data_IF_732390336004
#
_entry.id   IF_732390336004
#
_cell.length_a   1.000
_cell.length_b   1.000
_cell.length_c   1.000
_cell.angle_alpha   90.00
_cell.angle_beta   90.00
_cell.angle_gamma   90.00
#
_symmetry.space_group_name_H-M   'P 1'
#
loop_
_entity.id
_entity.type
_entity.pdbx_description
1 polymer ?
#
# COMPACT_ATOMS: atom_id res chain seq x y z
N UNK A 1 38.35 -72.47 -3.87
CA UNK A 1 39.59 -72.14 -3.65
C UNK A 1 39.42 -70.23 -3.70
N UNK A 2 39.24 -70.66 -1.36
CA UNK A 2 39.83 -69.54 -1.30
C UNK A 2 39.93 -68.00 -0.85
N UNK A 3 39.09 -67.36 0.28
CA UNK A 3 39.87 -66.90 1.24
C UNK A 3 40.66 -65.36 0.76
N UNK A 4 40.50 -65.13 1.86
CA UNK A 4 40.01 -64.15 3.62
C UNK A 4 40.47 -62.76 3.70
N UNK A 5 39.17 -62.01 3.60
CA UNK A 5 39.08 -61.24 4.99
C UNK A 5 39.45 -59.80 5.34
N UNK A 6 38.36 -58.81 6.07
CA UNK A 6 38.65 -57.86 6.64
C UNK A 6 38.21 -56.65 6.45
N UNK A 7 36.95 -57.11 8.02
CA UNK A 7 36.58 -56.05 8.53
C UNK A 7 37.11 -55.37 9.42
N UNK A 8 36.91 -54.26 9.83
CA UNK A 8 35.70 -54.08 10.71
C UNK A 8 35.66 -52.58 11.00
N UNK A 9 34.21 -52.56 11.73
CA UNK A 9 33.58 -51.26 12.81
C UNK A 9 33.38 -49.55 12.05
N UNK A 10 31.97 -49.54 12.37
CA UNK A 10 31.70 -47.91 12.24
C UNK A 10 30.23 -48.08 12.07
N UNK A 11 28.97 -48.30 12.76
CA UNK A 11 27.59 -47.25 13.21
C UNK A 11 28.21 -47.29 14.70
N UNK A 12 26.96 -46.35 15.55
CA UNK A 12 25.82 -46.00 14.94
C UNK A 12 25.95 -44.48 15.16
N UNK A 13 25.28 -43.36 14.94
CA UNK A 13 24.85 -42.12 15.16
C UNK A 13 23.24 -41.32 15.27
N UNK A 14 22.79 -41.81 15.59
CA UNK A 14 21.48 -41.28 16.04
C UNK A 14 21.66 -39.67 16.24
N UNK A 15 20.77 -38.95 15.39
CA UNK A 15 20.46 -37.68 15.76
C UNK A 15 19.36 -37.61 16.94
N UNK A 16 19.95 -37.63 18.01
CA UNK A 16 18.91 -37.01 19.00
C UNK A 16 18.07 -35.86 18.97
N UNK A 17 16.90 -36.03 19.14
CA UNK A 17 15.85 -35.53 18.96
C UNK A 17 15.91 -34.95 20.87
N UNK A 18 16.48 -33.56 21.17
CA UNK A 18 16.55 -33.10 22.49
C UNK A 18 16.31 -31.70 22.53
N UNK A 19 15.51 -31.46 23.31
CA UNK A 19 14.68 -29.82 23.07
C UNK A 19 12.94 -29.32 23.37
N UNK A 20 12.43 -30.55 23.87
CA UNK A 20 11.18 -29.85 23.88
C UNK A 20 11.09 -29.42 25.48
N UNK A 21 10.96 -28.14 25.88
CA UNK A 21 10.97 -27.50 27.02
C UNK A 21 9.60 -27.16 27.06
N UNK A 22 8.70 -28.16 28.16
CA UNK A 22 7.22 -27.68 28.43
C UNK A 22 7.04 -26.56 29.25
N UNK A 23 6.46 -25.57 28.77
CA UNK A 23 5.91 -24.61 29.64
C UNK A 23 4.72 -24.78 29.65
N UNK A 24 4.34 -24.98 31.03
CA UNK A 24 2.32 -25.15 32.16
C UNK A 24 2.36 -23.51 31.63
N UNK A 25 0.75 -23.73 30.59
CA UNK A 25 -0.48 -23.24 30.78
C UNK A 25 -0.76 -22.09 31.50
N UNK A 26 -1.26 -21.12 30.60
CA UNK A 26 -2.50 -20.16 31.34
C UNK A 26 -3.61 -19.73 30.09
N UNK A 27 -4.34 -19.30 30.33
CA UNK A 27 -5.91 -19.76 29.45
C UNK A 27 -6.10 -18.83 27.95
N UNK A 28 -4.86 -18.69 27.24
CA UNK A 28 -5.78 -18.21 26.04
C UNK A 28 -4.79 -19.02 24.94
N UNK A 29 -5.67 -19.91 24.06
CA UNK A 29 -5.20 -19.88 22.58
C UNK A 29 -3.99 -20.30 22.02
N UNK A 30 -3.47 -21.77 21.92
CA UNK A 30 -2.49 -22.31 21.35
C UNK A 30 -2.35 -21.79 19.52
N UNK A 31 -1.83 -20.79 19.30
CA UNK A 31 -0.85 -20.71 17.97
C UNK A 31 0.32 -20.50 18.29
N UNK A 32 0.85 -21.63 17.65
CA UNK A 32 2.77 -21.34 18.11
C UNK A 32 2.70 -20.54 16.74
N UNK A 33 3.44 -19.47 17.35
CA UNK A 33 4.37 -18.71 16.58
C UNK A 33 5.07 -19.16 16.34
N UNK A 34 5.62 -19.67 15.39
CA UNK A 34 7.21 -20.12 14.48
C UNK A 34 7.78 -18.78 14.76
N UNK A 35 8.83 -18.40 15.97
CA UNK A 35 9.87 -17.99 15.88
C UNK A 35 11.03 -18.46 15.01
N UNK A 36 10.76 -18.20 14.05
CA UNK A 36 12.41 -18.26 12.96
C UNK A 36 13.05 -17.17 13.60
N UNK A 37 13.90 -17.83 14.71
CA UNK A 37 15.61 -17.37 14.16
C UNK A 37 15.87 -17.74 13.05
N UNK A 38 15.61 -16.79 11.94
CA UNK A 38 16.26 -16.99 10.87
C UNK A 38 16.93 -15.70 10.47
N UNK A 39 18.53 -15.90 10.84
CA UNK A 39 19.20 -15.81 9.69
C UNK A 39 19.06 -14.50 8.48
N UNK A 40 19.75 -13.27 8.70
CA UNK A 40 19.09 -12.99 7.02
C UNK A 40 18.83 -12.87 5.50
N UNK A 41 19.00 -14.32 5.77
CA UNK A 41 19.25 -15.02 4.35
C UNK A 41 18.03 -15.49 3.48
N UNK A 42 16.76 -15.50 4.40
CA UNK A 42 15.56 -15.79 3.65
C UNK A 42 14.43 -14.80 2.88
N UNK A 43 14.74 -13.56 3.64
CA UNK A 43 14.19 -12.11 2.49
C UNK A 43 14.79 -11.77 2.19
N UNK A 44 15.92 -12.16 1.65
CA UNK A 44 16.26 -11.90 0.54
C UNK A 44 16.69 -12.84 -0.75
N UNK A 45 16.40 -14.21 -0.60
CA UNK A 45 16.25 -15.18 -1.62
C UNK A 45 14.74 -14.89 -2.42
N UNK A 46 13.86 -13.96 -2.32
CA UNK A 46 13.10 -13.45 -3.52
C UNK A 46 12.82 -12.63 -3.77
N UNK A 47 13.82 -11.79 -3.78
CA UNK A 47 14.17 -10.58 -4.22
C UNK A 47 15.20 -10.17 -6.11
N UNK A 48 13.78 -10.52 -6.92
CA UNK A 48 14.36 -10.92 -7.86
C UNK A 48 13.35 -11.96 -8.61
N UNK A 49 12.93 -13.18 -7.97
CA UNK A 49 11.79 -13.78 -8.49
C UNK A 49 10.78 -13.42 -9.10
N UNK A 50 10.76 -13.49 -10.22
CA UNK A 50 9.44 -13.43 -10.91
C UNK A 50 8.39 -14.38 -10.57
N UNK A 51 7.20 -13.67 -10.39
CA UNK A 51 5.66 -14.38 -9.95
C UNK A 51 5.27 -14.44 -11.57
N UNK A 52 4.81 -13.28 -12.12
CA UNK A 52 4.30 -13.47 -13.42
C UNK A 52 4.64 -12.28 -14.46
N UNK A 53 4.60 -12.53 -15.61
CA UNK A 53 5.03 -11.65 -16.57
C UNK A 53 4.62 -12.13 -17.97
N UNK A 54 4.35 -11.06 -18.96
CA UNK A 54 3.44 -11.52 -20.10
C UNK A 54 3.46 -9.87 -21.15
N UNK A 55 3.43 -10.37 -22.11
CA UNK A 55 3.08 -9.18 -22.96
C UNK A 55 1.69 -9.11 -23.44
N UNK A 56 0.91 -7.29 -23.39
CA UNK A 56 -0.13 -7.38 -23.09
C UNK A 56 -0.52 -6.11 -23.83
N UNK A 57 -1.57 -5.96 -24.18
CA UNK A 57 -2.01 -4.75 -24.43
C UNK A 57 -2.59 -3.69 -23.65
N UNK A 58 -1.70 -2.41 -23.26
CA UNK A 58 -1.95 -1.92 -22.01
C UNK A 58 -2.18 -0.42 -22.37
N UNK A 59 -3.70 0.14 -21.97
CA UNK A 59 -3.98 1.80 -22.31
C UNK A 59 -3.47 2.12 -21.24
N UNK A 60 -2.96 3.42 -21.32
CA UNK A 60 -2.20 4.53 -20.53
C UNK A 60 -2.04 5.69 -21.63
N UNK A 61 -2.49 6.73 -20.65
CA UNK A 61 -2.00 8.11 -21.11
C UNK A 61 -2.88 8.17 -22.40
N UNK A 62 -4.03 7.82 -22.63
CA UNK A 62 -4.82 8.53 -23.80
C UNK A 62 -4.26 6.93 -24.69
N UNK A 63 -3.47 6.19 -24.74
CA UNK A 63 -2.85 5.70 -25.74
C UNK A 63 -3.17 4.13 -25.32
N UNK A 64 -3.01 3.16 -26.85
CA UNK A 64 -2.53 2.04 -26.68
C UNK A 64 -1.50 1.34 -26.91
N UNK A 65 -0.95 0.58 -25.81
CA UNK A 65 0.75 -0.19 -26.88
C UNK A 65 0.92 -1.24 -25.76
N UNK A 66 1.13 -2.00 -26.79
CA UNK A 66 1.76 -3.53 -26.63
C UNK A 66 3.06 -3.01 -25.37
N UNK A 67 2.93 -3.79 -24.76
CA UNK A 67 3.81 -3.33 -23.10
C UNK A 67 4.33 -4.73 -22.74
N UNK A 68 5.31 -5.09 -22.39
CA UNK A 68 5.87 -6.34 -21.48
C UNK A 68 5.15 -5.83 -19.81
N UNK A 69 4.53 -6.28 -19.51
CA UNK A 69 4.59 -6.43 -17.25
C UNK A 69 5.01 -7.48 -16.94
N UNK A 70 5.75 -7.31 -15.56
CA UNK A 70 6.23 -8.18 -14.97
C UNK A 70 5.64 -7.13 -13.60
N UNK A 71 5.76 -9.11 -12.78
CA UNK A 71 5.79 -8.74 -10.97
C UNK A 71 6.51 -9.47 -10.71
N UNK A 72 7.47 -9.32 -9.58
CA UNK A 72 8.29 -9.47 -8.85
C UNK A 72 8.10 -9.97 -8.17
N UNK A 73 8.77 -11.08 -7.16
CA UNK A 73 8.58 -11.66 -5.44
C UNK A 73 8.69 -10.33 -4.23
N UNK A 74 9.08 -9.28 -4.89
CA UNK A 74 8.72 -8.20 -3.85
C UNK A 74 7.31 -7.25 -4.07
N UNK A 75 6.90 -8.08 -5.02
CA UNK A 75 5.26 -7.38 -5.38
C UNK A 75 5.81 -5.83 -6.42
N UNK A 76 6.78 -5.49 -6.65
CA UNK A 76 6.83 -4.80 -7.56
C UNK A 76 6.54 -4.59 -8.89
N UNK A 77 5.61 -3.58 -9.65
CA UNK A 77 5.06 -4.18 -10.91
C UNK A 77 5.35 -3.25 -11.62
N UNK A 78 5.62 -3.81 -12.82
CA UNK A 78 6.29 -2.92 -14.17
C UNK A 78 6.01 -3.18 -15.13
N UNK A 79 6.17 -1.87 -16.00
CA UNK A 79 5.40 -1.66 -17.24
C UNK A 79 6.60 -1.15 -18.13
N UNK A 80 7.11 -2.10 -19.14
CA UNK A 80 8.32 -1.63 -19.77
C UNK A 80 7.52 -1.73 -21.96
N UNK A 81 8.32 -0.98 -22.68
CA UNK A 81 8.15 -1.05 -24.07
C UNK A 81 9.08 -2.48 -24.52
N UNK A 82 8.28 -3.58 -25.49
CA UNK A 82 8.62 -5.13 -25.88
C UNK A 82 10.08 -4.80 -26.35
N UNK A 83 9.95 -3.42 -27.20
CA UNK A 83 11.34 -2.98 -27.89
C UNK A 83 12.33 -2.28 -26.85
N UNK A 84 13.07 -3.63 -26.08
CA UNK A 84 14.06 -3.07 -25.08
C UNK A 84 15.56 -2.55 -26.22
N UNK A 85 16.29 -1.48 -26.17
CA UNK A 85 17.49 -1.43 -26.50
C UNK A 85 18.17 -1.17 -25.73
N UNK A 86 19.01 -2.33 -25.66
CA UNK A 86 19.96 -2.83 -24.40
C UNK A 86 20.90 -1.85 -24.19
N UNK A 87 21.33 -0.45 -24.29
CA UNK A 87 21.33 0.70 -24.15
C UNK A 87 20.59 2.00 -23.86
N UNK A 88 19.27 1.56 -23.62
CA UNK A 88 18.38 2.72 -22.80
C UNK A 88 17.53 1.87 -22.21
N UNK A 89 17.52 1.10 -21.57
CA UNK A 89 16.87 0.17 -20.61
C UNK A 89 15.68 0.53 -19.22
N UNK A 90 16.65 2.12 -19.01
CA UNK A 90 15.92 2.94 -17.75
C UNK A 90 14.96 3.97 -18.57
N UNK A 91 14.88 4.08 -20.07
CA UNK A 91 14.12 5.27 -20.78
C UNK A 91 12.29 5.12 -20.56
N UNK A 92 12.56 3.58 -20.76
CA UNK A 92 11.21 3.61 -21.48
C UNK A 92 10.45 2.08 -20.05
N UNK A 93 10.59 2.16 -18.76
CA UNK A 93 10.46 1.12 -17.71
C UNK A 93 9.94 2.11 -16.91
N UNK A 94 8.21 1.85 -16.35
CA UNK A 94 7.41 2.63 -15.46
C UNK A 94 6.72 1.43 -14.50
N UNK A 95 7.28 2.40 -13.10
CA UNK A 95 6.47 1.34 -12.65
C UNK A 95 5.20 1.95 -11.91
N UNK A 96 4.21 0.70 -11.87
CA UNK A 96 2.90 1.00 -11.60
C UNK A 96 2.84 0.92 -9.76
N UNK A 97 2.22 1.81 -9.11
CA UNK A 97 1.85 2.08 -8.30
C UNK A 97 0.57 1.11 -7.95
N UNK A 98 0.11 1.09 -7.09
CA UNK A 98 -1.21 -0.04 -6.84
C UNK A 98 -1.59 0.60 -5.46
N UNK A 99 -1.20 1.13 -4.33
CA UNK A 99 -1.53 1.53 -3.37
C UNK A 99 -2.88 2.38 -3.59
N UNK A 100 -3.48 2.62 -2.79
CA UNK A 100 -4.68 3.50 -3.08
C UNK A 100 -5.25 2.99 -4.54
N UNK A 101 -4.73 1.65 -4.79
CA UNK A 101 -6.18 1.58 -6.16
C UNK A 101 -7.25 0.48 -5.95
N UNK A 102 -8.36 0.61 -6.73
CA UNK A 102 -9.13 -0.70 -6.71
C UNK A 102 -8.56 -1.57 -8.04
N UNK A 103 -8.94 -2.77 -8.18
CA UNK A 103 -9.09 -3.39 -9.38
C UNK A 103 -10.21 -4.31 -9.79
N UNK A 104 -10.75 -4.05 -11.07
CA UNK A 104 -12.00 -4.36 -11.46
C UNK A 104 -11.49 -5.11 -12.82
N UNK A 105 -12.27 -5.78 -13.39
CA UNK A 105 -12.12 -6.98 -14.69
C UNK A 105 -13.29 -6.92 -15.41
N UNK A 106 -14.40 -5.86 -15.36
CA UNK A 106 -15.38 -5.04 -16.43
C UNK A 106 -15.50 -3.73 -16.30
N UNK A 107 -15.53 -2.97 -17.96
CA UNK A 107 -16.06 -2.02 -17.94
C UNK A 107 -17.37 -1.72 -17.14
N UNK A 108 -18.42 -2.43 -16.92
CA UNK A 108 -19.49 -2.18 -15.39
C UNK A 108 -18.82 -1.83 -14.15
N UNK A 109 -18.17 -2.72 -13.35
CA UNK A 109 -17.20 -2.58 -12.80
C UNK A 109 -16.33 -1.07 -12.25
N UNK A 110 -15.69 -0.77 -13.60
CA UNK A 110 -15.09 0.65 -13.62
C UNK A 110 -15.86 1.67 -13.69
N UNK A 111 -17.15 1.43 -14.42
CA UNK A 111 -18.01 2.74 -14.86
C UNK A 111 -18.61 2.77 -13.36
N UNK A 112 -18.99 1.38 -12.57
CA UNK A 112 -19.52 2.14 -10.60
C UNK A 112 -18.63 2.58 -9.96
N UNK A 113 -17.15 2.68 -10.29
CA UNK A 113 -15.65 3.49 -9.54
C UNK A 113 -16.05 4.99 -9.93
N UNK A 114 -16.06 5.03 -11.55
CA UNK A 114 -16.16 6.22 -11.74
C UNK A 114 -17.66 7.04 -11.08
N UNK A 115 -18.80 6.65 -11.37
CA UNK A 115 -20.30 7.19 -11.10
C UNK A 115 -19.99 7.15 -9.02
N UNK A 116 -19.58 6.82 -8.53
CA UNK A 116 -19.05 7.21 -7.17
C UNK A 116 -18.25 7.94 -6.96
N UNK A 117 -17.38 8.47 -8.00
CA UNK A 117 -16.13 9.53 -8.25
C UNK A 117 -16.56 10.89 -8.49
N UNK A 118 -18.11 10.55 -9.28
CA UNK A 118 -18.82 11.84 -10.14
C UNK A 118 -19.97 12.11 -9.35
N UNK A 119 -20.43 11.27 -8.36
CA UNK A 119 -21.45 11.14 -7.45
C UNK A 119 -21.41 13.09 -6.66
N UNK A 120 -21.18 13.46 -6.01
CA UNK A 120 -20.86 14.59 -5.47
C UNK A 120 -20.98 15.69 -6.35
N UNK A 121 -20.61 15.59 -7.82
CA UNK A 121 -20.43 16.35 -8.97
C UNK A 121 -21.61 17.35 -9.62
N UNK A 122 -21.46 18.59 -9.45
CA UNK A 122 -22.95 19.08 -10.22
C UNK A 122 -22.78 18.60 -11.41
N UNK A 123 -23.96 18.51 -12.01
CA UNK A 123 -24.73 18.60 -13.71
C UNK A 123 -23.88 16.34 -13.62
N UNK A 124 -23.16 15.71 -12.79
CA UNK A 124 -22.81 14.47 -12.85
C UNK A 124 -23.43 13.45 -14.06
N UNK A 125 -24.96 13.39 -13.98
CA UNK A 125 -25.65 12.62 -14.85
C UNK A 125 -25.04 12.89 -16.59
N UNK A 126 -24.70 14.33 -16.89
CA UNK A 126 -24.25 14.48 -18.31
C UNK A 126 -22.57 14.15 -18.71
N UNK A 127 -22.10 13.58 -17.80
CA UNK A 127 -20.57 13.39 -17.63
C UNK A 127 -20.53 12.24 -18.46
N UNK A 128 -19.79 11.91 -19.61
CA UNK A 128 -18.86 10.83 -20.15
C UNK A 128 -17.75 10.92 -19.31
N UNK A 129 -18.39 9.42 -19.32
CA UNK A 129 -16.81 8.16 -18.57
C UNK A 129 -15.80 8.44 -19.22
N UNK A 130 -14.31 8.75 -19.10
CA UNK A 130 -13.47 8.50 -19.71
C UNK A 130 -13.33 7.74 -20.82
N UNK A 131 -12.96 8.26 -21.83
CA UNK A 131 -13.00 6.67 -23.37
C UNK A 131 -12.93 5.52 -22.61
N UNK A 132 -13.98 4.85 -22.92
CA UNK A 132 -13.74 3.82 -22.67
C UNK A 132 -12.78 2.51 -22.75
N UNK A 133 -11.69 1.84 -22.48
CA UNK A 133 -10.92 0.94 -22.92
C UNK A 133 -11.80 0.20 -23.50
N UNK A 134 -11.02 -0.33 -25.08
CA UNK A 134 -12.25 -0.88 -25.93
C UNK A 134 -12.78 -2.19 -25.72
N UNK A 135 -13.20 -2.79 -27.21
CA UNK A 135 -14.51 -3.80 -26.97
C UNK A 135 -13.13 -5.43 -26.75
N UNK A 136 -12.51 -5.07 -25.38
CA UNK A 136 -11.83 -6.47 -24.83
C UNK A 136 -12.54 -7.04 -24.06
N UNK A 137 -12.59 -8.51 -24.57
CA UNK A 137 -13.16 -9.53 -23.55
C UNK A 137 -12.68 -9.74 -22.13
N UNK A 138 -11.56 -9.59 -22.56
CA UNK A 138 -10.55 -10.01 -20.70
C UNK A 138 -9.85 -8.57 -20.05
N UNK A 139 -10.62 -7.64 -19.92
CA UNK A 139 -9.90 -6.29 -19.19
C UNK A 139 -9.68 -6.29 -17.67
N UNK A 140 -8.46 -5.73 -17.27
CA UNK A 140 -7.94 -5.59 -16.19
C UNK A 140 -7.86 -4.41 -15.97
N UNK A 141 -8.69 -3.57 -14.84
CA UNK A 141 -8.61 -1.76 -14.35
C UNK A 141 -7.78 -1.66 -13.39
N UNK A 142 -6.88 -0.79 -13.37
CA UNK A 142 -6.15 -0.50 -12.43
C UNK A 142 -6.70 0.83 -11.96
N UNK A 143 -7.61 0.90 -11.54
CA UNK A 143 -8.49 2.75 -10.77
C UNK A 143 -7.82 3.31 -9.42
N UNK A 144 -6.97 4.39 -9.95
CA UNK A 144 -6.72 5.41 -8.49
C UNK A 144 -7.61 5.98 -8.71
N UNK A 145 -8.25 6.51 -7.69
CA UNK A 145 -9.16 7.96 -7.23
C UNK A 145 -8.45 9.41 -8.01
N UNK A 146 -7.11 9.74 -7.76
CA UNK A 146 -6.59 10.93 -8.54
C UNK A 146 -5.66 10.40 -9.64
N UNK A 147 -5.10 8.74 -10.17
CA UNK A 147 -4.81 9.20 -11.45
C UNK A 147 -5.04 8.53 -12.40
N UNK A 148 -4.55 8.95 -13.67
CA UNK A 148 -5.26 8.45 -14.89
C UNK A 148 -5.77 6.75 -14.76
N UNK A 149 -6.70 5.87 -15.26
CA UNK A 149 -6.60 4.85 -15.47
C UNK A 149 -6.13 3.99 -16.20
N UNK A 150 -5.12 2.78 -15.91
CA UNK A 150 -4.52 1.66 -16.71
C UNK A 150 -5.37 0.54 -16.40
N UNK A 151 -5.55 0.38 -17.70
CA UNK A 151 -6.20 -0.89 -18.34
C UNK A 151 -5.35 -2.05 -19.22
N UNK A 152 -4.97 -2.85 -19.06
CA UNK A 152 -4.47 -4.26 -19.76
C UNK A 152 -5.38 -5.28 -20.06
N UNK A 153 -5.01 -5.60 -21.20
CA UNK A 153 -6.20 -6.62 -22.22
C UNK A 153 -5.46 -8.01 -21.95
N UNK A 154 -6.21 -8.81 -21.63
CA UNK A 154 -5.79 -10.58 -21.45
C UNK A 154 -6.07 -11.25 -22.39
N UNK A 155 -5.63 -11.76 -22.77
CA UNK A 155 -6.35 -12.95 -24.29
C UNK A 155 -7.00 -14.12 -23.47
N UNK A 156 -7.31 -14.44 -22.77
CA UNK A 156 -8.13 -15.75 -22.50
C UNK A 156 -8.54 -15.04 -20.64
N UNK A 157 -9.78 -15.68 -20.19
CA UNK A 157 -10.28 -15.89 -19.14
C UNK A 157 -9.29 -16.13 -17.91
N UNK A 158 -8.59 -16.86 -18.37
CA UNK A 158 -7.57 -18.15 -17.29
C UNK A 158 -6.17 -16.82 -16.90
N UNK A 159 -6.39 -16.04 -18.05
CA UNK A 159 -4.71 -14.99 -17.71
C UNK A 159 -5.17 -13.60 -17.53
N UNK A 160 -6.88 -13.18 -17.61
CA UNK A 160 -7.09 -12.64 -16.70
C UNK A 160 -6.87 -12.81 -15.39
N UNK A 161 -7.59 -13.76 -14.90
CA UNK A 161 -7.65 -14.39 -13.72
C UNK A 161 -6.17 -14.61 -13.03
N UNK A 162 -5.06 -15.08 -13.55
CA UNK A 162 -3.91 -15.38 -12.86
C UNK A 162 -3.69 -13.52 -12.38
N UNK A 163 -3.51 -12.46 -13.77
CA UNK A 163 -3.20 -11.27 -13.31
C UNK A 163 -4.16 -10.31 -12.40
N UNK A 164 -4.89 -10.52 -12.26
CA UNK A 164 -5.91 -10.32 -11.04
C UNK A 164 -5.53 -10.58 -9.95
N UNK A 165 -5.40 -12.06 -9.82
CA UNK A 165 -4.82 -12.65 -8.34
C UNK A 165 -3.25 -12.21 -7.90
N UNK A 166 -2.41 -12.40 -9.36
CA UNK A 166 -1.15 -10.93 -8.78
C UNK A 166 -1.11 -9.59 -8.53
N UNK A 167 -1.82 -9.06 -9.34
CA UNK A 167 -1.67 -7.51 -9.00
C UNK A 167 -2.57 -7.18 -7.68
N UNK A 168 -4.01 -8.07 -7.03
CA UNK A 168 -4.58 -7.82 -6.25
C UNK A 168 -3.43 -8.28 -4.88
N UNK A 169 -2.64 -9.32 -5.34
CA UNK A 169 -1.32 -9.69 -3.89
C UNK A 169 -0.75 -8.60 -3.62
N UNK A 170 -0.47 -8.03 -5.14
CA UNK A 170 0.84 -6.92 -4.73
C UNK A 170 0.36 -5.54 -4.14
N UNK A 171 -1.21 -5.19 -4.86
CA UNK A 171 -2.11 -3.66 -4.09
C UNK A 171 -2.23 -4.48 -2.62
N UNK A 172 -2.45 -5.54 -2.47
CA UNK A 172 -2.17 -5.75 -1.05
C UNK A 172 -0.95 -5.70 0.05
N UNK A 173 0.04 -5.77 -0.77
CA UNK A 173 1.35 -6.15 -0.19
C UNK A 173 2.15 -4.54 -0.17
N UNK A 174 1.57 -3.75 -1.13
CA UNK A 174 1.57 -2.06 -1.05
C UNK A 174 0.61 -1.69 0.10
N UNK A 175 0.00 -1.80 0.09
CA UNK A 175 -0.88 -1.10 0.66
C UNK A 175 -0.75 -1.30 2.40
N UNK A 176 -0.17 -2.00 2.65
CA UNK A 176 0.59 -2.78 4.06
C UNK A 176 1.68 -2.33 4.45
N UNK A 177 2.88 -1.38 3.73
CA UNK A 177 4.14 -1.61 3.47
C UNK A 177 4.68 -0.58 5.23
N UNK A 178 3.20 0.36 5.23
CA UNK A 178 3.63 1.01 6.67
C UNK A 178 3.71 0.04 7.98
N UNK A 179 2.55 -0.92 8.17
CA UNK A 179 2.09 -1.53 8.80
C UNK A 179 3.24 -3.09 9.12
N UNK A 180 3.95 -3.27 7.96
CA UNK A 180 4.59 -4.84 7.68
C UNK A 180 6.01 -4.40 8.41
N UNK A 181 6.65 -2.88 8.03
CA UNK A 181 7.86 -2.45 9.08
C UNK A 181 7.60 -2.80 10.18
N UNK A 182 6.44 -2.72 10.96
CA UNK A 182 5.99 -2.89 12.32
C UNK A 182 7.46 -1.79 13.52
N UNK A 183 6.89 -0.70 12.49
CA UNK A 183 8.19 0.30 13.10
C UNK A 183 7.69 1.14 14.42
N UNK A 184 8.19 1.72 15.17
CA UNK A 184 7.51 2.38 16.24
C UNK A 184 7.29 4.02 15.23
N UNK A 185 8.15 4.02 14.69
CA UNK A 185 7.99 5.31 13.77
C UNK A 185 6.58 5.32 12.83
N UNK A 186 6.28 4.28 12.06
CA UNK A 186 4.88 4.37 11.40
C UNK A 186 3.74 3.89 12.28
N UNK A 187 3.83 3.73 13.12
CA UNK A 187 2.28 3.28 14.79
C UNK A 187 2.64 4.80 15.06
N UNK A 188 3.36 5.44 15.09
CA UNK A 188 3.32 7.10 15.54
C UNK A 188 2.98 7.76 14.60
N UNK A 189 3.35 7.48 13.22
CA UNK A 189 3.17 8.20 11.98
C UNK A 189 1.41 8.15 11.93
N UNK A 190 1.12 6.68 11.88
CA UNK A 190 -0.59 6.39 11.62
C UNK A 190 -1.46 6.86 12.86
N UNK A 191 -0.84 7.00 14.22
CA UNK A 191 -1.92 7.47 15.00
C UNK A 191 -1.84 9.22 15.02
N UNK A 192 -0.57 9.58 14.74
CA UNK A 192 -0.86 10.87 13.91
C UNK A 192 -2.03 11.56 13.20
N UNK A 193 -1.64 10.61 12.28
CA UNK A 193 -2.80 10.55 10.81
C UNK A 193 -4.05 10.27 11.42
N UNK A 194 -4.41 9.49 12.29
CA UNK A 194 -5.67 8.72 12.88
C UNK A 194 -6.07 10.55 13.91
N UNK A 195 -5.37 10.92 14.57
CA UNK A 195 -5.65 12.20 15.14
C UNK A 195 -6.06 13.38 14.29
N UNK A 196 -5.25 13.94 13.39
CA UNK A 196 -5.55 14.55 12.54
C UNK A 196 -6.98 14.74 11.69
N UNK A 197 -7.36 13.68 12.07
CA UNK A 197 -8.32 13.10 10.66
C UNK A 197 -9.74 13.15 11.90
N UNK A 198 -9.58 12.94 13.00
CA UNK A 198 -10.51 13.14 14.11
C UNK A 198 -10.99 13.88 14.49
N UNK A 199 -9.93 14.86 14.54
CA UNK A 199 -10.06 16.40 14.58
C UNK A 199 -10.44 16.77 14.03
N UNK A 200 -10.83 16.59 12.06
CA UNK A 200 -11.59 17.10 11.63
C UNK A 200 -12.94 16.27 11.01
N UNK A 201 -13.41 15.56 12.75
CA UNK A 201 -14.39 14.85 12.47
C UNK A 201 -14.52 13.39 11.47
N UNK A 202 -13.57 13.12 10.82
CA UNK A 202 -13.54 11.27 10.02
C UNK A 202 -13.16 10.75 10.85
N UNK A 203 -13.75 9.61 10.77
CA UNK A 203 -13.63 8.53 11.83
C UNK A 203 -12.81 7.44 11.42
N UNK A 204 -13.15 6.82 10.06
CA UNK A 204 -12.52 6.12 9.08
C UNK A 204 -11.21 5.68 9.16
N UNK A 205 -10.87 4.22 8.88
CA UNK A 205 -9.36 3.77 9.12
C UNK A 205 -8.87 3.53 7.76
N UNK A 206 -9.69 3.69 6.55
CA UNK A 206 -9.71 3.27 5.38
C UNK A 206 -8.12 3.69 5.04
N UNK A 207 -8.02 5.20 5.26
CA UNK A 207 -6.66 5.63 4.83
C UNK A 207 -5.29 5.06 5.32
N UNK A 208 -5.57 4.74 6.50
CA UNK A 208 -4.18 4.32 7.57
C UNK A 208 -4.01 3.07 6.64
N UNK A 209 -4.47 2.55 5.62
CA UNK A 209 -3.90 1.23 4.71
C UNK A 209 -3.61 1.75 3.62
N UNK A 210 -3.28 3.04 2.90
CA UNK A 210 -2.68 3.05 1.84
C UNK A 210 -1.47 3.41 0.91
N UNK A 211 -0.55 2.74 1.86
CA UNK A 211 0.83 2.21 1.23
C UNK A 211 1.42 2.95 2.08
N UNK A 212 3.15 3.91 1.54
CA UNK A 212 3.96 4.52 1.95
C UNK A 212 3.44 5.50 3.02
N UNK A 213 4.40 6.32 3.75
CA UNK A 213 3.59 7.57 4.70
C UNK A 213 3.33 8.48 3.64
N UNK A 214 3.93 8.72 2.52
CA UNK A 214 3.99 9.83 1.46
C UNK A 214 2.37 9.18 0.79
N UNK A 215 1.88 8.22 0.35
CA UNK A 215 0.61 8.00 -0.30
C UNK A 215 -0.26 7.96 1.02
N UNK A 216 0.16 7.86 2.22
CA UNK A 216 -1.31 8.19 3.15
C UNK A 216 -1.09 9.90 3.28
N UNK A 217 -0.03 10.41 3.66
CA UNK A 217 -0.10 11.98 3.60
C UNK A 217 -0.71 12.38 2.55
N UNK A 218 -0.45 12.23 0.98
CA UNK A 218 -0.96 12.52 -0.24
C UNK A 218 -2.09 12.40 -0.08
N UNK A 219 -2.66 11.30 0.05
CA UNK A 219 -4.76 11.06 0.44
C UNK A 219 -5.27 12.03 1.31
N UNK A 220 -4.53 12.31 2.84
CA UNK A 220 -5.19 13.22 3.50
C UNK A 220 -5.06 14.32 2.86
N UNK A 221 -4.01 15.00 2.54
CA UNK A 221 -3.94 16.25 1.75
C UNK A 221 -4.89 16.64 0.90
N UNK A 222 -5.19 15.38 -0.25
CA UNK A 222 -6.39 15.80 -0.88
C UNK A 222 -7.37 15.62 -0.35
N UNK A 223 -8.04 14.76 0.72
CA UNK A 223 -8.80 14.91 1.29
C UNK A 223 -9.58 16.59 1.95
N UNK A 224 -8.63 17.05 1.94
CA UNK A 224 -8.66 18.85 2.70
C UNK A 224 -9.11 19.66 1.62
N UNK A 225 -7.91 19.31 0.42
CA UNK A 225 -7.98 19.83 -0.86
C UNK A 225 -9.19 19.97 -1.27
N UNK A 226 -9.38 18.87 -1.81
CA UNK A 226 -10.91 18.52 -2.65
C UNK A 226 -12.08 19.32 -2.24
N UNK A 227 -12.65 19.57 -1.17
CA UNK A 227 -13.86 20.13 -1.88
C UNK A 227 -13.56 21.61 -2.16
N UNK A 228 -12.62 22.35 -1.35
CA UNK A 228 -11.66 23.52 -1.92
C UNK A 228 -11.76 23.55 -3.84
N UNK A 229 -11.21 22.58 -4.66
CA UNK A 229 -11.12 22.47 -5.81
C UNK A 229 -12.65 22.20 -6.23
N UNK A 230 -13.40 21.95 -6.12
CA UNK A 230 -14.79 21.39 -5.99
C UNK A 230 -16.05 22.39 -6.32
N UNK A 231 -15.65 23.77 -5.17
CA UNK A 231 -16.40 24.81 -4.75
C UNK A 231 -15.60 26.17 -5.62
N UNK A 232 -14.96 25.93 -5.66
CA UNK A 232 -13.75 27.26 -6.77
C UNK A 232 -13.49 26.87 -8.14
N UNK A 233 -12.96 25.85 -8.12
CA UNK A 233 -12.05 25.59 -9.52
C UNK A 233 -13.78 24.82 -10.73
N UNK A 234 -14.15 23.59 -9.79
CA UNK A 234 -14.98 23.07 -11.00
C UNK A 234 -15.49 23.98 -11.54
N UNK A 235 -16.55 24.58 -11.29
CA UNK A 235 -17.20 25.47 -11.80
C UNK A 235 -16.65 26.56 -12.85
N UNK A 236 -15.35 26.89 -12.51
CA UNK A 236 -14.43 27.59 -13.95
C UNK A 236 -14.38 26.73 -14.93
N UNK A 237 -14.55 25.57 -15.21
CA UNK A 237 -13.82 24.83 -16.26
C UNK A 237 -14.31 24.99 -17.46
N UNK A 238 -14.00 25.40 -18.37
CA UNK A 238 -14.38 26.13 -19.40
C UNK A 238 -14.68 24.92 -20.66
N UNK A 239 -15.15 23.33 -20.32
CA UNK A 239 -15.13 22.50 -21.39
C UNK A 239 -16.59 22.27 -21.45
N UNK A 240 -17.13 21.99 -22.56
CA UNK A 240 -18.44 21.20 -22.65
C UNK A 240 -18.75 19.93 -21.89
N UNK A 241 -19.85 20.64 -21.59
CA UNK A 241 -21.12 20.03 -20.22
C UNK A 241 -20.68 18.20 -20.31
N UNK A 242 -20.83 17.80 -21.11
CA UNK A 242 -20.28 15.84 -21.44
C UNK A 242 -18.85 15.79 -21.10
N UNK A 243 -18.03 16.43 -21.55
CA UNK A 243 -16.61 16.00 -20.87
C UNK A 243 -15.97 16.66 -19.60
N UNK A 244 -17.24 17.69 -19.07
CA UNK A 244 -17.04 17.97 -17.67
C UNK A 244 -15.90 16.86 -16.47
N UNK A 245 -16.71 15.99 -16.69
CA UNK A 245 -15.74 14.72 -15.80
C UNK A 245 -14.73 14.91 -15.77
N UNK A 246 -14.73 14.15 -17.48
CA UNK A 246 -12.90 13.54 -17.71
C UNK A 246 -12.19 15.03 -17.77
N UNK A 247 -12.12 16.15 -17.80
CA UNK A 247 -11.68 17.27 -17.57
C UNK A 247 -11.51 17.72 -16.30
N UNK A 248 -12.43 17.21 -14.95
CA UNK A 248 -12.12 17.49 -14.05
C UNK A 248 -11.26 16.14 -13.02
N UNK A 249 -11.05 14.51 -13.99
CA UNK A 249 -10.12 14.00 -13.46
C UNK A 249 -9.19 14.17 -13.61
N UNK A 250 -8.46 14.73 -15.19
CA UNK A 250 -7.48 15.25 -15.45
C UNK A 250 -6.60 16.24 -14.45
N UNK A 251 -7.48 17.12 -14.22
CA UNK A 251 -6.89 18.60 -13.54
C UNK A 251 -6.91 17.85 -12.01
N UNK A 252 -7.34 16.59 -11.38
CA UNK A 252 -7.25 16.62 -10.21
C UNK A 252 -6.27 15.52 -10.13
N UNK A 253 -5.53 14.88 -11.40
CA UNK A 253 -4.67 14.05 -11.48
C UNK A 253 -3.14 14.79 -11.48
N UNK A 254 -3.30 16.13 -11.81
CA UNK A 254 -2.13 17.03 -11.69
C UNK A 254 -1.94 17.83 -10.37
N UNK A 255 -3.29 17.69 -9.89
CA UNK A 255 -3.10 18.56 -8.49
C UNK A 255 -2.66 17.34 -7.48
N UNK A 256 -3.05 15.64 -7.70
CA UNK A 256 -2.51 15.04 -6.76
C UNK A 256 -0.92 14.72 -7.03
N UNK A 257 -0.20 15.16 -8.59
CA UNK A 257 0.95 14.53 -8.70
C UNK A 257 1.89 15.86 -8.22
N UNK A 258 1.28 17.23 -8.17
CA UNK A 258 1.93 18.18 -7.00
C UNK A 258 1.90 17.95 -5.49
N UNK A 259 1.16 17.48 -5.20
CA UNK A 259 0.67 16.98 -3.66
C UNK A 259 1.00 16.14 -3.56
N UNK A 260 1.93 15.02 -4.36
CA UNK A 260 3.25 14.07 -3.93
C UNK A 260 4.00 14.52 -4.03
N UNK A 261 4.90 15.24 -4.73
CA UNK A 261 5.67 16.18 -4.92
C UNK A 261 6.13 17.02 -3.30
N UNK A 262 5.22 17.86 -2.89
CA UNK A 262 5.47 18.50 -1.95
C UNK A 262 5.64 17.77 -0.75
N UNK A 263 4.55 16.75 -0.53
CA UNK A 263 4.26 15.79 0.95
C UNK A 263 5.60 15.52 0.44
N UNK A 264 6.24 14.37 -0.28
CA UNK A 264 7.73 13.28 -0.37
C UNK A 264 8.84 14.85 0.41
N UNK A 265 8.83 15.72 -0.74
CA UNK A 265 9.99 16.78 0.09
C UNK A 265 9.45 17.32 1.22
N UNK A 266 8.75 17.71 2.27
CA UNK A 266 8.26 17.78 3.34
C UNK A 266 8.40 16.64 4.42
N UNK A 267 8.00 15.21 3.98
CA UNK A 267 7.87 14.38 4.39
C UNK A 267 9.94 14.20 4.98
N UNK A 268 10.32 14.27 3.60
CA UNK A 268 12.14 14.30 4.20
C UNK A 268 12.33 15.43 4.92
N UNK A 269 12.42 16.65 4.66
CA UNK A 269 12.96 17.10 5.37
C UNK A 269 12.11 16.89 7.63
N UNK A 270 11.00 16.46 7.37
CA UNK A 270 10.72 16.28 8.46
C UNK A 270 11.64 15.35 9.63
N UNK A 271 11.86 14.23 8.19
CA UNK A 271 12.35 12.93 9.03
C UNK A 271 13.93 13.55 9.00
N UNK A 272 14.50 13.95 7.96
CA UNK A 272 15.70 14.65 8.46
C UNK A 272 15.86 15.86 10.20
N UNK A 273 15.04 16.42 10.14
CA UNK A 273 14.72 17.01 11.66
C UNK A 273 14.85 15.81 12.82
N UNK A 274 13.62 15.22 12.85
CA UNK A 274 13.47 14.13 13.85
C UNK A 274 14.48 13.14 13.85
N UNK A 275 16.08 12.37 12.75
CA UNK A 275 16.44 11.81 13.32
C UNK A 275 17.85 12.63 14.10
N UNK A 276 17.78 13.82 13.38
CA UNK A 276 18.59 14.90 14.09
C UNK A 276 18.68 15.13 15.78
N UNK A 277 17.37 15.22 16.10
CA UNK A 277 16.53 15.37 17.36
C UNK A 277 16.62 13.84 18.36
N UNK A 278 16.33 12.97 17.79
CA UNK A 278 16.31 11.58 18.25
C UNK A 278 17.37 11.14 18.98
N UNK A 279 18.27 10.95 19.12
CA UNK A 279 19.70 11.34 20.55
C UNK A 279 19.48 11.90 21.55
N UNK A 280 19.10 13.12 21.49
CA UNK A 280 18.58 14.01 22.48
C UNK A 280 17.68 13.31 23.76
N UNK A 281 16.43 13.17 22.74
CA UNK A 281 15.13 12.76 23.38
C UNK A 281 15.56 11.31 23.94
N UNK A 282 16.14 10.44 23.09
CA UNK A 282 16.28 8.66 23.87
C UNK A 282 17.47 9.57 24.85
N UNK A 283 18.20 10.22 24.95
CA UNK A 283 18.71 10.51 26.37
C UNK A 283 18.52 11.08 27.55
N UNK A 284 17.30 12.18 27.40
CA UNK A 284 16.17 12.86 28.03
C UNK A 284 14.93 11.55 28.65
N UNK A 285 14.79 11.12 27.61
CA UNK A 285 13.61 9.99 28.76
C UNK A 285 14.00 8.93 29.37
N UNK A 286 15.71 8.31 28.97
CA UNK A 286 16.41 7.44 29.79
C UNK A 286 16.62 8.18 30.99
N UNK A 287 17.17 9.46 31.25
CA UNK A 287 17.18 10.23 32.51
C UNK A 287 16.07 10.15 33.58
N UNK A 288 15.10 10.31 32.55
CA UNK A 288 13.65 10.88 33.45
C UNK A 288 12.18 9.74 33.47
N UNK A 289 12.91 8.20 32.91
CA UNK A 289 11.76 7.66 32.94
C UNK A 289 11.07 7.29 33.89
N UNK A 290 11.43 7.16 35.27
CA UNK A 290 10.59 6.99 36.47
C UNK A 290 9.64 7.95 36.71
N UNK A 291 10.72 9.13 36.66
CA UNK A 291 9.64 10.52 36.61
C UNK A 291 7.85 10.69 35.59
N UNK A 292 8.24 10.09 34.37
CA UNK A 292 7.70 9.96 33.13
C UNK A 292 6.69 8.73 33.54
N UNK A 293 6.99 7.81 33.76
CA UNK A 293 5.92 6.82 34.24
C UNK A 293 4.82 7.21 35.63
N UNK A 294 5.60 7.74 36.74
CA UNK A 294 5.06 8.62 37.73
C UNK A 294 3.61 9.34 37.50
N UNK A 295 3.91 10.16 36.88
CA UNK A 295 2.83 11.51 35.94
C UNK A 295 2.18 10.44 35.16
N UNK A 296 2.64 9.40 33.89
CA UNK A 296 1.91 8.99 33.40
C UNK A 296 0.68 8.20 34.15
N UNK A 297 0.81 7.55 35.31
CA UNK A 297 -0.33 6.67 36.13
C UNK A 297 -1.26 7.59 36.66
N UNK A 298 -0.88 8.85 36.77
CA UNK A 298 -1.34 10.08 37.76
C UNK A 298 -2.53 10.64 36.70
N UNK A 299 -2.54 11.03 35.72
CA UNK A 299 -3.28 11.34 34.56
C UNK A 299 -4.20 9.76 34.22
N UNK A 300 -3.22 8.64 33.95
CA UNK A 300 -4.11 7.99 33.55
C UNK A 300 -5.23 7.18 34.75
N UNK A 301 -5.30 7.89 35.75
CA UNK A 301 -6.17 7.29 36.94
C UNK A 301 -7.19 8.54 37.59
N UNK A 302 -6.52 9.82 36.71
CA UNK A 302 -7.61 11.12 36.58
C UNK A 302 -8.64 10.46 35.37
N UNK A 303 -8.44 10.34 34.56
CA UNK A 303 -8.96 10.03 33.36
C UNK A 303 -10.00 8.81 33.38
N UNK A 304 -9.84 7.71 34.04
CA UNK A 304 -10.24 6.95 34.13
C UNK A 304 -11.38 7.45 35.58
N UNK A 305 -11.09 7.82 36.65
CA UNK A 305 -12.27 8.57 37.59
C UNK A 305 -13.62 9.32 36.66
N UNK A 306 -13.09 10.29 35.55
CA UNK A 306 -13.70 11.34 34.60
C UNK A 306 -14.16 10.38 33.90
N UNK A 307 -14.02 9.67 33.62
CA UNK A 307 -14.67 8.63 32.42
C UNK A 307 -15.68 7.83 32.87
N UNK A 308 -15.38 7.37 34.00
CA UNK A 308 -16.69 6.69 35.29
C UNK A 308 -17.60 7.11 35.30
N UNK A 309 -16.96 8.16 35.49
CA UNK A 309 -18.20 9.21 36.20
C UNK A 309 -19.25 9.72 34.99
N UNK A 310 -18.49 9.97 34.02
CA UNK A 310 -19.43 10.22 32.88
C UNK A 310 -20.84 8.59 31.97
N UNK A 311 -19.70 8.05 31.82
CA UNK A 311 -20.97 6.74 31.75
C UNK A 311 -21.49 6.33 32.87
N UNK A 312 -21.85 7.09 34.38
CA UNK A 312 -23.14 6.80 35.68
C UNK A 312 -23.80 7.38 35.03
N UNK A 313 -23.67 8.30 34.30
CA UNK A 313 -24.83 9.33 34.15
C UNK A 313 -25.66 9.58 32.78
N UNK A 314 -25.56 8.78 31.93
CA UNK A 314 -26.43 8.47 30.90
C UNK A 314 -26.92 7.02 31.23
#
# INVERSE_FOLDING_TARGET
MCHTSGAPTGDPGLCHARGLRRVRNGPYSSYFHARAFSSGSQVDLLRGEKLLEGTLLQFQDQRWSERRLLVTGDFLVESSDIKEDPQNVHKNKTRLLLSSCDICTSTQEYRLLWDRAMQEMPGAADFEMPNSPGPFDYPVFIHHPYRPVICICTHSEDEQLAWLSVLRNAMRHHSTAILRQNSFQGRAFLEAVRHYRQEKGRYDSGVLMLGSEEDVLSMVVMEDVLPGLRSQVFPRLRVARNRRGAAWGLLLAEVFSLVCGEVSQELHTLKEHEAQGHPLLDKQVRLNLDQILTVQEHITRKMRGKVALRTWAQ
#
